data_IF_913960965544
#
_entry.id   IF_913960965544
#
_cell.length_a   1.000
_cell.length_b   1.000
_cell.length_c   1.000
_cell.angle_alpha   90.00
_cell.angle_beta   90.00
_cell.angle_gamma   90.00
#
_symmetry.space_group_name_H-M   'P 1'
#
loop_
_entity.id
_entity.type
_entity.pdbx_description
1 polymer ?
#
# COMPACT_ATOMS: atom_id res chain seq x y z
N UNK A 1 -16.00 29.91 -48.38
CA UNK A 1 -15.12 30.60 -47.22
C UNK A 1 -15.79 30.31 -45.88
N UNK A 2 -15.46 29.31 -45.01
CA UNK A 2 -15.80 29.27 -43.38
C UNK A 2 -15.19 27.49 -43.89
N UNK A 3 -13.92 27.48 -43.79
CA UNK A 3 -13.67 26.15 -43.69
C UNK A 3 -12.12 26.55 -42.45
N UNK A 4 -12.02 26.79 -41.75
CA UNK A 4 -10.99 27.11 -40.66
C UNK A 4 -11.15 27.83 -39.12
N UNK A 5 -11.87 26.25 -38.51
CA UNK A 5 -12.66 26.09 -37.22
C UNK A 5 -13.19 25.19 -36.61
N UNK A 6 -12.23 24.02 -37.13
CA UNK A 6 -12.42 22.42 -35.98
C UNK A 6 -10.77 21.58 -35.72
N UNK A 7 -9.72 22.58 -35.81
CA UNK A 7 -8.70 21.80 -35.31
C UNK A 7 -7.64 22.61 -33.83
N UNK A 8 -8.62 23.07 -32.93
CA UNK A 8 -8.78 23.28 -31.61
C UNK A 8 -9.25 22.45 -30.00
N UNK A 9 -9.65 21.60 -30.39
CA UNK A 9 -10.37 20.48 -29.34
C UNK A 9 -9.95 19.25 -29.33
N UNK A 10 -8.39 18.97 -29.83
CA UNK A 10 -8.02 17.75 -29.52
C UNK A 10 -6.95 17.50 -28.68
N UNK A 11 -6.44 19.00 -27.92
CA UNK A 11 -5.14 19.11 -27.17
C UNK A 11 -5.57 19.22 -26.11
N UNK A 12 -6.87 18.92 -25.45
CA UNK A 12 -7.04 19.05 -23.95
C UNK A 12 -7.57 17.88 -23.45
N UNK A 13 -6.94 16.45 -23.71
CA UNK A 13 -7.43 14.87 -22.76
C UNK A 13 -6.15 14.47 -22.45
N UNK A 14 -4.77 14.51 -22.71
CA UNK A 14 -3.82 14.09 -22.49
C UNK A 14 -2.61 14.05 -20.96
N UNK A 15 -3.55 14.79 -20.33
CA UNK A 15 -2.58 14.96 -18.89
C UNK A 15 -3.48 14.50 -17.97
N UNK A 16 -3.92 12.79 -18.18
CA UNK A 16 -3.80 12.17 -16.73
C UNK A 16 -3.36 11.03 -17.12
N UNK A 17 -1.95 10.84 -17.20
CA UNK A 17 -1.58 9.83 -16.50
C UNK A 17 0.00 10.05 -15.39
N UNK A 18 -0.25 10.17 -14.05
CA UNK A 18 0.45 10.16 -12.95
C UNK A 18 -0.18 9.77 -11.87
N UNK A 19 -1.25 9.03 -11.85
CA UNK A 19 -2.04 8.82 -11.13
C UNK A 19 -2.20 6.63 -10.39
N UNK A 20 -0.69 6.30 -10.73
CA UNK A 20 -0.68 4.46 -10.67
C UNK A 20 0.05 4.84 -9.41
N UNK A 21 -0.86 4.71 -8.85
CA UNK A 21 0.16 3.80 -6.98
C UNK A 21 -1.02 3.63 -6.60
N UNK A 22 -1.90 2.63 -5.90
CA UNK A 22 -2.72 2.11 -5.15
C UNK A 22 -3.69 1.78 -6.16
N UNK A 23 -4.15 0.05 -6.69
CA UNK A 23 -4.69 -0.65 -7.31
C UNK A 23 -4.80 -2.08 -7.06
N UNK A 24 -4.26 -2.67 -5.65
CA UNK A 24 -5.14 -4.14 -6.01
C UNK A 24 -5.78 -4.49 -4.67
N UNK A 25 -7.52 -4.46 -4.55
CA UNK A 25 -8.16 -4.67 -3.74
C UNK A 25 -8.56 -6.57 -3.99
N UNK A 26 -7.81 -7.21 -3.12
CA UNK A 26 -8.01 -8.77 -3.03
C UNK A 26 -8.79 -8.80 -1.07
N UNK A 27 -9.47 -7.76 -0.56
CA UNK A 27 -9.07 -8.38 1.06
C UNK A 27 -10.23 -9.48 1.16
N UNK A 28 -9.66 -10.41 1.19
CA UNK A 28 -10.66 -11.65 2.08
C UNK A 28 -11.09 -11.17 3.67
N UNK A 29 -12.46 -11.62 3.49
CA UNK A 29 -13.34 -11.17 4.89
C UNK A 29 -12.40 -12.10 5.83
N UNK A 30 -12.03 -11.48 7.06
CA UNK A 30 -11.18 -12.14 8.38
C UNK A 30 -13.01 -12.67 8.97
N UNK A 31 -13.22 -13.88 8.83
CA UNK A 31 -14.54 -14.53 9.26
C UNK A 31 -13.63 -14.84 11.30
N UNK A 32 -14.32 -14.06 11.96
CA UNK A 32 -14.70 -14.46 13.46
C UNK A 32 -15.33 -15.41 13.73
N UNK A 33 -14.13 -16.34 14.05
CA UNK A 33 -14.76 -17.98 14.53
C UNK A 33 -15.15 -17.92 15.93
N UNK A 34 -16.69 -17.73 15.78
CA UNK A 34 -16.80 -18.22 17.62
C UNK A 34 -16.91 -20.05 17.88
N UNK A 35 -16.70 -20.45 18.55
CA UNK A 35 -16.74 -21.47 19.02
C UNK A 35 -18.17 -21.94 19.41
N UNK A 36 -18.70 -22.64 18.32
CA UNK A 36 -19.38 -24.08 18.88
C UNK A 36 -19.94 -24.19 17.47
N UNK A 37 -20.46 -25.81 17.40
CA UNK A 37 -20.59 -26.51 16.55
C UNK A 37 -19.39 -27.40 16.25
N UNK A 38 -19.05 -28.37 15.67
CA UNK A 38 -19.52 -29.91 15.46
C UNK A 38 -19.13 -30.83 16.70
N UNK A 39 -19.76 -31.96 16.82
CA UNK A 39 -19.76 -33.08 17.94
C UNK A 39 -20.11 -33.66 16.29
N UNK A 40 -19.08 -35.22 16.84
CA UNK A 40 -18.94 -36.36 15.90
C UNK A 40 -18.77 -37.03 14.65
N UNK A 41 -17.63 -37.68 14.88
CA UNK A 41 -17.20 -39.04 13.95
C UNK A 41 -15.82 -39.06 13.54
N UNK A 42 -15.19 -39.62 13.42
CA UNK A 42 -14.44 -40.86 12.98
C UNK A 42 -13.54 -41.17 14.26
N UNK A 43 -13.53 -42.55 14.60
CA UNK A 43 -12.99 -43.43 16.24
C UNK A 43 -11.35 -43.93 14.74
N UNK A 44 -10.56 -44.53 15.60
CA UNK A 44 -9.77 -45.60 15.45
C UNK A 44 -8.16 -45.15 15.44
N UNK A 45 -7.18 -45.33 16.35
CA UNK A 45 -6.84 -46.14 17.05
C UNK A 45 -5.60 -46.40 17.80
N UNK A 46 -6.15 -46.47 18.87
CA UNK A 46 -4.94 -47.29 19.71
C UNK A 46 -3.22 -46.65 19.73
N UNK A 47 -2.40 -46.06 21.21
CA UNK A 47 -2.67 -47.05 22.15
C UNK A 47 -1.76 -46.57 23.56
N UNK A 48 -1.94 -47.09 24.77
CA UNK A 48 -1.09 -46.70 25.81
C UNK A 48 -0.10 -45.92 26.87
N UNK A 49 -1.31 -45.68 27.69
CA UNK A 49 -0.12 -45.57 29.21
C UNK A 49 0.66 -44.45 29.69
N UNK A 50 0.08 -43.82 30.84
CA UNK A 50 -0.27 -44.32 32.26
C UNK A 50 -0.48 -42.96 33.25
N UNK A 51 -0.91 -43.63 34.18
CA UNK A 51 -0.83 -42.95 35.95
C UNK A 51 -0.40 -41.80 36.43
N UNK A 52 -0.58 -40.82 37.40
CA UNK A 52 -1.08 -40.83 38.39
C UNK A 52 -1.18 -39.54 39.40
N UNK A 53 -1.84 -39.36 40.11
CA UNK A 53 -1.84 -38.41 41.77
C UNK A 53 -2.01 -37.09 41.34
N UNK A 54 -3.11 -36.19 41.80
CA UNK A 54 -3.66 -36.20 42.91
C UNK A 54 -3.27 -34.70 43.54
N UNK A 55 -3.82 -33.76 43.44
CA UNK A 55 -4.63 -33.10 44.89
C UNK A 55 -4.18 -31.66 45.54
N UNK A 56 -4.32 -30.72 46.08
CA UNK A 56 -5.72 -30.39 46.46
C UNK A 56 -5.51 -28.86 46.81
N UNK A 57 -6.15 -27.88 46.75
CA UNK A 57 -6.82 -27.04 47.54
C UNK A 57 -7.94 -26.05 47.12
N UNK A 58 -9.13 -26.08 47.03
CA UNK A 58 -10.07 -25.53 47.68
C UNK A 58 -10.46 -23.88 47.51
N UNK A 59 -11.93 -23.96 46.72
CA UNK A 59 -13.13 -22.62 46.82
C UNK A 59 -13.23 -22.37 48.59
N UNK A 60 -14.30 -21.60 48.46
CA UNK A 60 -15.41 -21.04 48.13
C UNK A 60 -15.90 -19.34 48.21
N UNK A 61 -16.56 -19.21 46.90
CA UNK A 61 -18.03 -19.46 46.68
C UNK A 61 -19.09 -18.54 47.20
N UNK A 62 -19.44 -17.33 47.47
CA UNK A 62 -20.34 -16.77 47.77
C UNK A 62 -20.90 -14.94 47.48
N UNK A 63 -21.70 -14.25 47.15
CA UNK A 63 -23.19 -15.08 46.69
C UNK A 63 -24.07 -13.47 46.51
N UNK A 64 -25.09 -13.63 45.54
CA UNK A 64 -26.09 -13.02 45.41
C UNK A 64 -26.67 -11.92 46.75
N UNK A 65 -26.84 -10.57 46.04
CA UNK A 65 -28.58 -10.08 45.95
C UNK A 65 -28.68 -9.19 44.98
N UNK A 66 -29.68 -9.06 44.65
CA UNK A 66 -30.42 -7.85 43.61
C UNK A 66 -31.36 -7.25 44.44
N UNK A 67 -31.77 -6.29 43.91
CA UNK A 67 -33.06 -5.27 43.59
C UNK A 67 -33.09 -4.05 44.46
N UNK A 68 -33.39 -3.09 43.57
CA UNK A 68 -34.48 -2.12 43.90
C UNK A 68 -34.39 -0.87 44.90
N UNK A 69 -33.73 0.43 44.27
CA UNK A 69 -35.29 1.56 44.46
C UNK A 69 -34.86 2.84 43.85
N UNK A 70 -36.13 2.82 42.72
CA UNK A 70 -35.52 4.35 41.94
C UNK A 70 -36.56 4.92 43.70
N UNK A 71 -36.45 6.06 43.55
CA UNK A 71 -36.92 7.27 44.60
C UNK A 71 -36.87 8.63 44.16
N UNK A 72 -37.15 9.69 43.95
CA UNK A 72 -37.33 10.83 43.60
C UNK A 72 -35.88 11.88 44.31
N UNK A 73 -36.21 12.87 43.31
CA UNK A 73 -35.47 14.11 43.51
C UNK A 73 -37.07 14.81 44.30
N UNK A 74 -36.05 15.59 45.05
CA UNK A 74 -36.74 16.62 45.78
C UNK A 74 -36.02 17.35 46.90
N UNK A 75 -35.38 18.60 47.13
CA UNK A 75 -35.38 19.05 48.42
C UNK A 75 -33.68 19.24 49.05
N UNK A 76 -32.82 20.17 48.62
CA UNK A 76 -32.12 21.02 49.57
C UNK A 76 -31.72 22.07 48.84
N UNK A 77 -32.78 22.94 48.74
CA UNK A 77 -32.02 24.46 47.87
C UNK A 77 -31.24 25.39 49.13
N UNK A 78 -30.54 25.30 49.38
CA UNK A 78 -28.82 26.02 50.11
C UNK A 78 -28.59 27.08 48.94
N UNK A 79 -29.16 28.00 49.43
CA UNK A 79 -28.94 29.36 49.20
C UNK A 79 -27.24 29.76 49.39
N UNK A 80 -26.36 29.85 48.62
CA UNK A 80 -25.10 30.36 48.84
C UNK A 80 -25.42 32.01 48.52
N UNK A 81 -24.78 32.51 49.67
CA UNK A 81 -24.64 33.68 49.55
C UNK A 81 -24.18 34.73 47.95
N UNK A 82 -24.46 35.07 47.06
CA UNK A 82 -24.38 35.45 46.15
C UNK A 82 -23.04 36.71 46.23
N UNK A 83 -21.57 36.38 45.44
CA UNK A 83 -20.82 37.32 46.17
C UNK A 83 -20.73 38.60 46.09
N UNK A 84 -19.77 39.84 46.87
CA UNK A 84 -20.22 40.73 46.51
C UNK A 84 -19.41 41.20 45.63
N UNK A 85 -19.93 42.27 44.70
CA UNK A 85 -19.49 43.23 43.56
C UNK A 85 -18.12 43.18 43.72
N UNK A 86 -17.68 43.91 45.21
CA UNK A 86 -16.12 43.92 44.54
C UNK A 86 -15.41 42.20 44.75
N UNK A 87 -15.66 40.90 44.95
CA UNK A 87 -15.14 40.14 45.08
C UNK A 87 -15.34 39.50 43.41
N UNK A 88 -16.37 40.05 42.83
CA UNK A 88 -16.28 39.80 41.50
C UNK A 88 -15.11 40.14 41.30
N UNK A 89 -15.27 41.38 41.08
CA UNK A 89 -14.40 42.46 40.27
C UNK A 89 -12.61 42.25 40.66
N UNK A 90 -12.41 41.69 42.02
CA UNK A 90 -11.45 41.36 42.60
C UNK A 90 -11.06 39.60 41.19
N UNK A 91 -12.28 38.85 41.37
CA UNK A 91 -12.12 37.39 40.67
C UNK A 91 -12.08 37.96 38.87
N UNK A 92 -12.57 39.08 38.75
CA UNK A 92 -12.03 39.03 36.82
C UNK A 92 -10.75 39.79 36.71
N UNK A 93 -10.44 40.47 37.92
CA UNK A 93 -9.27 41.22 37.73
C UNK A 93 -7.65 39.95 38.04
N UNK A 94 -8.14 39.08 38.64
CA UNK A 94 -7.01 37.90 38.91
C UNK A 94 -7.23 37.37 37.46
N UNK A 95 -8.65 36.71 37.07
CA UNK A 95 -8.61 36.23 35.79
C UNK A 95 -7.83 36.95 34.42
N UNK A 96 -8.08 38.04 34.41
CA UNK A 96 -7.17 38.82 33.71
C UNK A 96 -5.38 38.77 33.32
N UNK A 97 -5.48 38.72 34.77
CA UNK A 97 -3.65 38.44 34.64
C UNK A 97 -3.55 37.37 34.67
N UNK A 98 -4.51 35.97 35.20
CA UNK A 98 -3.88 34.83 34.70
C UNK A 98 -4.13 34.91 33.03
N UNK A 99 -4.94 35.26 32.15
CA UNK A 99 -4.98 35.59 30.84
C UNK A 99 -3.53 35.83 30.13
N UNK A 100 -3.38 36.88 30.90
CA UNK A 100 -2.19 37.81 30.37
C UNK A 100 -1.15 36.87 30.59
N UNK A 101 -0.81 36.57 31.47
CA UNK A 101 0.26 35.44 32.05
C UNK A 101 0.46 34.15 31.16
N UNK A 102 -0.86 33.42 30.76
CA UNK A 102 -1.11 32.58 29.88
C UNK A 102 -0.52 32.73 28.24
N UNK A 103 -1.35 33.98 28.09
CA UNK A 103 -0.62 34.73 26.92
C UNK A 103 0.96 35.26 26.85
N UNK A 104 1.38 35.49 27.33
CA UNK A 104 2.86 35.68 27.81
C UNK A 104 4.17 34.29 28.15
N UNK A 105 3.12 33.08 28.60
CA UNK A 105 3.99 31.70 28.13
C UNK A 105 3.83 31.09 27.17
N UNK A 106 3.18 31.44 25.93
CA UNK A 106 2.80 30.93 24.73
C UNK A 106 4.10 31.56 23.43
N UNK A 107 4.94 32.41 24.13
CA UNK A 107 5.99 32.91 23.43
C UNK A 107 7.14 32.69 23.56
N UNK A 108 6.76 30.66 23.54
CA UNK A 108 8.44 30.12 23.44
C UNK A 108 8.17 28.73 22.94
N UNK A 109 7.42 28.34 22.21
CA UNK A 109 7.22 27.17 21.68
C UNK A 109 6.83 27.25 20.05
N UNK A 110 7.76 26.82 19.09
CA UNK A 110 7.15 27.16 17.97
C UNK A 110 6.42 25.85 17.56
N UNK A 111 5.27 26.63 16.87
CA UNK A 111 4.71 26.12 16.22
C UNK A 111 4.59 26.02 14.90
N UNK A 112 5.85 24.95 14.43
CA UNK A 112 5.71 24.70 13.06
C UNK A 112 4.51 24.48 12.19
N UNK A 113 3.94 25.46 11.96
CA UNK A 113 2.54 25.37 11.03
C UNK A 113 2.94 24.18 10.36
N UNK A 114 2.12 22.94 9.92
CA UNK A 114 1.81 21.83 8.85
C UNK A 114 1.78 22.59 7.53
N UNK A 115 2.84 22.02 6.87
CA UNK A 115 2.61 22.75 5.54
C UNK A 115 0.79 21.92 4.58
N UNK A 116 0.22 22.88 3.96
CA UNK A 116 -0.97 22.45 3.85
C UNK A 116 -0.84 21.25 3.33
N UNK A 117 0.24 21.16 2.42
CA UNK A 117 -0.07 19.74 1.63
C UNK A 117 -0.23 18.95 2.31
N UNK A 118 0.54 19.09 3.50
CA UNK A 118 0.58 17.49 4.26
C UNK A 118 -0.71 17.02 4.90
N UNK A 119 -1.42 18.38 5.07
CA UNK A 119 -2.49 17.76 5.55
C UNK A 119 -3.72 17.47 4.52
N UNK A 120 -3.74 17.44 3.13
CA UNK A 120 -4.22 17.72 1.83
C UNK A 120 -4.22 15.75 1.73
N UNK A 121 -2.36 15.55 1.66
CA UNK A 121 -2.03 14.08 1.19
C UNK A 121 -2.38 12.83 2.68
N UNK A 122 -2.63 13.85 3.83
CA UNK A 122 -3.06 12.63 4.98
C UNK A 122 -4.65 12.65 4.50
N UNK A 123 -5.76 14.06 4.34
CA UNK A 123 -6.92 13.84 3.72
C UNK A 123 -7.25 12.68 2.83
N UNK A 124 -6.12 12.62 1.94
CA UNK A 124 -6.11 11.53 0.55
C UNK A 124 -5.88 10.08 0.79
N UNK A 125 -4.68 10.03 1.97
CA UNK A 125 -4.42 8.41 2.01
C UNK A 125 -5.86 7.81 3.10
N UNK A 126 -6.50 8.61 4.00
CA UNK A 126 -7.33 8.09 4.77
C UNK A 126 -8.65 7.94 3.72
N UNK A 127 -8.90 8.65 2.89
CA UNK A 127 -10.36 8.54 1.68
C UNK A 127 -9.60 6.98 1.30
N UNK A 128 -8.93 7.08 0.13
CA UNK A 128 -7.93 6.43 -0.81
C UNK A 128 -8.05 4.88 0.20
N UNK A 129 -7.46 4.68 1.27
CA UNK A 129 -7.14 3.79 2.13
C UNK A 129 -8.52 3.53 2.72
N UNK A 130 -9.87 4.21 3.03
CA UNK A 130 -11.04 4.28 3.46
C UNK A 130 -10.61 3.83 5.14
N UNK A 131 -9.67 4.46 6.07
CA UNK A 131 -9.57 4.36 7.11
C UNK A 131 -10.32 5.52 8.28
N UNK A 132 -10.25 4.63 9.51
CA UNK A 132 -11.32 5.26 11.08
C UNK A 132 -10.00 6.62 10.68
N UNK A 133 -10.49 8.03 11.22
CA UNK A 133 -10.06 9.09 11.19
C UNK A 133 -9.89 9.30 12.11
N UNK A 134 -10.03 8.11 13.53
CA UNK A 134 -10.20 8.28 15.52
C UNK A 134 -8.39 8.10 15.55
N UNK A 135 -8.48 7.13 14.25
CA UNK A 135 -6.85 6.26 14.79
C UNK A 135 -6.22 6.25 13.98
N UNK A 136 -6.24 7.61 13.51
CA UNK A 136 -5.16 7.85 11.91
C UNK A 136 -4.71 9.31 12.18
N UNK A 137 -3.30 9.60 12.66
CA UNK A 137 -2.85 11.10 13.30
C UNK A 137 -1.34 11.09 12.84
N UNK A 138 -1.15 11.83 12.37
CA UNK A 138 0.32 12.61 11.72
C UNK A 138 1.31 12.52 13.42
N UNK A 139 2.13 12.23 13.96
CA UNK A 139 3.23 12.08 14.63
C UNK A 139 4.46 12.92 14.01
N UNK A 140 4.70 12.98 13.31
CA UNK A 140 5.95 13.63 12.47
C UNK A 140 6.34 13.70 10.87
N UNK A 141 6.77 14.97 10.53
CA UNK A 141 7.37 14.97 9.06
C UNK A 141 8.70 15.50 9.06
N UNK A 142 9.32 15.40 7.72
CA UNK A 142 10.08 15.86 7.42
C UNK A 142 10.73 15.95 5.75
N UNK A 143 11.06 17.20 5.74
CA UNK A 143 11.24 17.17 4.03
C UNK A 143 12.14 16.78 3.95
N UNK A 144 12.12 16.21 2.63
CA UNK A 144 13.21 15.34 1.58
C UNK A 144 13.22 15.90 0.38
N UNK A 145 14.67 15.85 -0.29
CA UNK A 145 14.63 15.32 -2.12
C UNK A 145 14.70 13.68 -2.12
N UNK A 146 14.64 13.48 -3.04
CA UNK A 146 14.46 12.38 -3.31
C UNK A 146 15.15 12.09 -5.05
N UNK A 147 15.71 11.27 -5.11
CA UNK A 147 16.35 11.11 -7.10
C UNK A 147 15.46 10.58 -7.90
N UNK A 148 14.59 9.67 -7.32
CA UNK A 148 13.57 9.21 -8.00
C UNK A 148 12.02 9.03 -7.84
N UNK A 149 10.88 8.62 -9.14
CA UNK A 149 9.89 8.62 -8.10
C UNK A 149 9.62 7.53 -7.36
N UNK A 150 10.15 6.94 -6.90
CA UNK A 150 9.68 5.62 -6.02
C UNK A 150 9.56 6.78 -4.45
N UNK A 151 9.93 7.91 -4.44
CA UNK A 151 10.33 8.92 -3.27
C UNK A 151 11.26 7.60 -2.17
N UNK A 152 12.55 7.41 -2.37
CA UNK A 152 12.82 6.45 -1.60
C UNK A 152 12.66 5.40 -0.73
N UNK A 153 11.09 4.70 -1.58
CA UNK A 153 10.56 3.19 -1.45
C UNK A 153 10.09 2.37 -2.48
N UNK A 154 11.52 1.65 -3.08
CA UNK A 154 11.07 0.82 -4.49
C UNK A 154 10.98 -0.16 -3.85
N UNK A 155 9.33 -0.51 -4.51
CA UNK A 155 8.81 -1.94 -4.62
C UNK A 155 9.88 -2.64 -5.63
N UNK A 156 10.08 -3.96 -5.45
CA UNK A 156 11.23 -5.09 -6.04
C UNK A 156 10.34 -5.23 -7.11
N UNK A 157 11.01 -5.19 -8.48
CA UNK A 157 10.74 -5.47 -9.86
C UNK A 157 9.82 -4.53 -10.34
N UNK A 158 10.22 -3.03 -9.49
CA UNK A 158 9.62 -1.95 -10.79
C UNK A 158 10.44 -1.04 -10.89
N UNK A 159 10.15 -0.26 -11.98
CA UNK A 159 11.11 0.31 -12.44
C UNK A 159 10.53 2.01 -12.16
N UNK A 160 11.50 2.79 -11.92
CA UNK A 160 11.23 4.27 -11.43
C UNK A 160 11.94 5.87 -12.41
N UNK A 161 11.40 6.15 -12.54
CA UNK A 161 12.07 7.57 -13.62
C UNK A 161 12.98 8.29 -12.71
N UNK A 162 14.51 8.34 -13.02
CA UNK A 162 15.15 9.38 -12.20
C UNK A 162 15.02 10.74 -12.40
N UNK A 163 14.31 11.49 -11.62
CA UNK A 163 13.97 12.69 -11.34
C UNK A 163 13.83 12.94 -9.96
N UNK A 164 14.47 14.06 -9.82
CA UNK A 164 14.43 15.00 -8.85
C UNK A 164 13.57 15.61 -8.05
N UNK A 165 12.63 15.01 -6.97
CA UNK A 165 11.81 14.76 -6.65
C UNK A 165 11.34 15.78 -4.89
N UNK A 166 11.22 16.54 -4.56
CA UNK A 166 10.81 17.39 -3.49
C UNK A 166 9.64 16.35 -2.72
N UNK A 167 9.50 16.59 -1.24
CA UNK A 167 8.42 16.49 -0.40
C UNK A 167 8.56 15.97 0.82
N UNK A 168 7.90 15.05 1.26
CA UNK A 168 7.88 14.91 2.98
C UNK A 168 7.99 13.38 3.16
N UNK A 169 8.50 12.87 3.88
CA UNK A 169 8.36 11.73 4.81
C UNK A 169 7.74 11.65 6.32
N UNK A 170 6.24 10.92 5.81
CA UNK A 170 5.34 11.57 7.07
C UNK A 170 5.35 10.13 7.85
N UNK A 171 5.55 10.30 9.46
CA UNK A 171 5.12 9.11 10.37
C UNK A 171 4.00 9.10 10.99
N UNK A 172 3.18 8.36 10.76
CA UNK A 172 1.64 8.71 10.98
C UNK A 172 1.28 7.18 12.02
N UNK A 173 0.54 7.62 12.92
CA UNK A 173 0.03 6.72 14.03
C UNK A 173 -1.40 5.84 13.12
N UNK A 174 -1.49 4.68 13.23
CA UNK A 174 -2.59 3.79 12.70
C UNK A 174 -2.87 3.16 13.25
N UNK A 175 -3.95 2.88 14.19
CA UNK A 175 -4.35 1.68 15.38
C UNK A 175 -2.98 1.17 15.87
N UNK A 176 -2.37 2.31 16.37
CA UNK A 176 -1.57 2.33 17.55
C UNK A 176 0.07 1.40 17.01
N UNK A 177 -0.24 1.53 15.13
CA UNK A 177 1.17 1.15 14.75
C UNK A 177 1.71 2.72 13.65
N UNK A 178 3.17 2.88 13.63
CA UNK A 178 3.58 3.91 13.14
C UNK A 178 4.06 3.33 12.02
N UNK A 179 3.21 4.05 10.66
CA UNK A 179 3.60 3.48 9.41
C UNK A 179 4.31 4.93 8.68
N UNK A 180 5.63 4.48 7.84
CA UNK A 180 5.38 5.63 6.93
C UNK A 180 5.17 5.97 5.52
N UNK A 181 4.70 7.42 5.25
CA UNK A 181 4.54 7.61 4.40
C UNK A 181 5.22 8.40 3.42
N UNK A 182 5.65 8.47 2.23
CA UNK A 182 6.59 9.64 1.71
C UNK A 182 5.59 10.56 0.49
N UNK A 183 5.52 11.28 0.30
CA UNK A 183 4.98 12.18 -0.42
C UNK A 183 5.79 13.54 -1.06
N UNK A 184 5.65 13.50 -2.31
CA UNK A 184 5.73 14.67 -3.19
C UNK A 184 4.94 15.77 -2.67
N UNK A 185 5.55 16.86 -2.99
CA UNK A 185 5.06 18.52 -2.96
C UNK A 185 3.72 18.75 -3.79
N UNK A 186 3.22 17.66 -4.70
CA UNK A 186 2.08 17.26 -5.30
C UNK A 186 1.14 16.69 -5.02
N UNK A 187 1.35 16.19 -3.55
CA UNK A 187 0.57 15.14 -3.10
C UNK A 187 0.04 13.98 -3.27
N UNK A 188 1.35 13.40 -4.44
CA UNK A 188 1.34 11.87 -4.57
C UNK A 188 1.88 11.09 -3.19
N UNK A 189 1.64 10.42 -2.80
CA UNK A 189 2.20 9.40 -2.02
C UNK A 189 2.07 7.95 -2.05
N UNK A 190 3.60 7.54 -1.30
CA UNK A 190 4.01 6.06 -1.44
C UNK A 190 3.81 5.69 0.19
N UNK A 191 3.40 4.39 0.26
CA UNK A 191 3.06 3.53 2.00
C UNK A 191 4.36 3.23 1.76
N UNK A 192 5.71 3.27 2.50
CA UNK A 192 6.38 3.24 2.31
C UNK A 192 6.74 1.37 3.42
N UNK A 193 5.60 1.69 4.21
CA UNK A 193 5.64 0.58 5.37
C UNK A 193 4.83 -0.88 4.97
N UNK A 194 3.93 -0.66 3.69
CA UNK A 194 3.37 -1.67 2.85
C UNK A 194 4.56 -2.00 1.84
N UNK A 195 5.27 -1.01 1.10
CA UNK A 195 6.11 -1.84 0.30
C UNK A 195 7.11 -2.38 1.26
N UNK A 196 7.86 -2.34 2.08
CA UNK A 196 9.27 -3.06 3.45
C UNK A 196 8.46 -3.95 3.10
N UNK A 197 7.04 -4.50 3.79
CA UNK A 197 6.51 -5.58 3.98
C UNK A 197 6.21 -6.38 2.36
N UNK A 198 5.75 -5.58 1.31
CA UNK A 198 5.45 -6.66 0.23
C UNK A 198 7.34 -6.96 -0.38
N UNK A 199 8.47 -5.83 -0.13
CA UNK A 199 9.81 -6.78 -0.78
C UNK A 199 10.15 -7.97 0.59
N UNK A 200 10.04 -7.78 1.83
CA UNK A 200 10.61 -8.58 2.62
C UNK A 200 9.43 -9.84 2.31
N UNK A 201 8.22 -9.99 1.82
CA UNK A 201 7.33 -10.95 1.23
C UNK A 201 7.93 -11.45 -0.31
N UNK A 202 9.14 -11.34 -0.82
CA UNK A 202 9.34 -11.52 -2.01
C UNK A 202 10.12 -12.51 -2.13
N UNK A 203 9.57 -13.85 -2.67
CA UNK A 203 10.17 -14.82 -3.00
C UNK A 203 10.86 -15.80 -4.14
N UNK A 204 10.15 -14.79 -4.89
CA UNK A 204 10.24 -15.71 -6.60
C UNK A 204 11.06 -14.71 -7.47
N UNK A 205 11.92 -15.35 -7.88
CA UNK A 205 12.89 -14.92 -8.97
C UNK A 205 12.79 -15.84 -10.27
N UNK A 206 12.48 -14.86 -11.59
CA UNK A 206 12.51 -15.58 -12.26
C UNK A 206 13.58 -16.29 -13.19
N UNK A 207 14.67 -15.35 -12.87
CA UNK A 207 16.02 -15.58 -13.49
C UNK A 207 16.53 -17.24 -12.63
N UNK A 208 16.45 -17.38 -11.44
CA UNK A 208 16.82 -17.91 -10.73
C UNK A 208 15.86 -19.23 -11.31
N UNK A 209 14.34 -19.29 -11.18
CA UNK A 209 13.75 -20.14 -11.13
C UNK A 209 13.88 -21.09 -12.44
N UNK A 210 14.13 -20.40 -13.80
CA UNK A 210 13.85 -20.28 -14.95
C UNK A 210 15.14 -20.49 -15.68
N UNK A 211 16.46 -20.54 -14.93
CA UNK A 211 17.89 -20.60 -15.30
C UNK A 211 17.79 -19.41 -16.60
N UNK A 212 17.33 -18.39 -16.71
CA UNK A 212 17.91 -17.27 -17.46
C UNK A 212 18.96 -16.61 -18.38
N UNK A 213 19.85 -16.85 -17.18
CA UNK A 213 21.42 -16.24 -17.25
C UNK A 213 22.02 -17.05 -18.57
N UNK A 214 21.41 -18.44 -19.05
CA UNK A 214 21.99 -18.91 -20.15
C UNK A 214 21.15 -18.55 -21.74
N UNK A 215 20.09 -17.73 -21.60
CA UNK A 215 19.94 -16.63 -22.45
C UNK A 215 20.75 -16.44 -23.50
N UNK A 216 20.21 -16.61 -25.04
CA UNK A 216 21.05 -16.48 -25.72
C UNK A 216 20.96 -15.41 -26.85
N UNK A 217 19.11 -15.50 -26.70
CA UNK A 217 18.25 -14.55 -27.83
C UNK A 217 16.50 -14.48 -26.62
N UNK A 218 16.01 -13.18 -26.93
CA UNK A 218 14.96 -13.14 -26.40
C UNK A 218 14.16 -12.43 -27.45
N UNK A 219 12.98 -13.40 -27.60
CA UNK A 219 11.98 -13.49 -29.10
C UNK A 219 10.84 -13.35 -28.62
N UNK A 220 10.31 -11.59 -29.02
CA UNK A 220 8.46 -11.73 -28.95
C UNK A 220 7.64 -12.31 -29.93
N UNK A 221 6.61 -13.07 -29.65
CA UNK A 221 5.29 -13.37 -30.77
C UNK A 221 4.18 -13.22 -30.18
N UNK A 222 3.67 -12.72 -31.78
CA UNK A 222 2.48 -12.65 -31.27
C UNK A 222 1.27 -13.88 -31.19
N UNK A 223 0.97 -14.33 -29.95
CA UNK A 223 -0.16 -15.42 -29.46
C UNK A 223 -0.45 -16.37 -30.25
N UNK A 224 -1.30 -15.91 -30.84
CA UNK A 224 -2.66 -16.14 -32.03
C UNK A 224 -1.98 -16.70 -33.18
N UNK A 225 -0.97 -16.40 -33.79
CA UNK A 225 -0.89 -17.03 -35.05
C UNK A 225 0.93 -17.27 -35.21
N UNK A 226 1.51 -16.84 -33.66
CA UNK A 226 3.14 -17.06 -33.92
C UNK A 226 3.88 -16.24 -34.87
N UNK A 227 3.70 -14.98 -34.96
CA UNK A 227 4.98 -14.01 -35.68
C UNK A 227 5.78 -13.63 -34.69
N UNK A 228 6.54 -13.41 -35.43
CA UNK A 228 7.57 -12.47 -35.07
C UNK A 228 7.31 -11.37 -34.87
N UNK A 229 7.36 -10.89 -33.41
CA UNK A 229 7.34 -9.12 -33.36
C UNK A 229 8.78 -8.41 -33.66
N UNK A 230 9.46 -9.06 -32.96
CA UNK A 230 11.21 -8.92 -32.41
C UNK A 230 11.84 -9.67 -31.96
N UNK A 231 13.01 -9.54 -31.84
CA UNK A 231 14.13 -9.94 -30.81
C UNK A 231 15.01 -9.29 -30.45
N UNK A 232 15.82 -9.87 -29.35
CA UNK A 232 16.56 -9.13 -28.79
C UNK A 232 18.07 -10.65 -29.01
N UNK A 233 19.32 -10.01 -29.66
CA UNK A 233 20.41 -11.30 -29.97
C UNK A 233 21.54 -10.71 -29.00
N UNK A 234 21.95 -9.04 -28.88
CA UNK A 234 22.96 -8.23 -28.14
C UNK A 234 23.04 -8.90 -27.31
N UNK A 235 24.51 -9.34 -26.59
CA UNK A 235 24.59 -9.78 -25.57
C UNK A 235 24.35 -9.08 -24.27
N UNK A 236 25.33 -7.52 -24.60
CA UNK A 236 25.15 -6.65 -23.54
C UNK A 236 23.66 -6.26 -23.10
N UNK A 237 22.34 -6.01 -23.94
CA UNK A 237 21.26 -5.76 -23.63
C UNK A 237 20.46 -7.16 -23.45
N UNK A 238 21.15 -7.95 -23.65
CA UNK A 238 20.68 -9.54 -22.82
C UNK A 238 20.95 -9.42 -21.60
N UNK A 239 22.28 -9.16 -20.98
CA UNK A 239 22.85 -8.97 -19.81
C UNK A 239 21.72 -8.05 -18.92
N UNK A 240 21.79 -7.21 -19.56
CA UNK A 240 21.13 -5.78 -18.88
C UNK A 240 19.58 -6.33 -18.36
N UNK A 241 19.31 -6.86 -19.66
CA UNK A 241 17.72 -7.79 -19.01
C UNK A 241 17.46 -8.53 -18.07
N UNK A 242 18.27 -9.26 -18.09
CA UNK A 242 18.83 -10.45 -17.69
C UNK A 242 18.99 -10.23 -15.83
N UNK A 243 20.06 -9.04 -15.62
CA UNK A 243 20.16 -8.40 -14.18
C UNK A 243 19.21 -7.94 -13.81
N UNK A 244 18.45 -7.29 -14.20
CA UNK A 244 17.20 -6.32 -14.05
C UNK A 244 15.94 -7.48 -13.52
N UNK A 245 15.81 -8.69 -14.25
CA UNK A 245 15.06 -9.99 -13.75
C UNK A 245 15.49 -10.22 -12.40
N UNK A 246 17.02 -10.15 -12.16
CA UNK A 246 17.25 -11.56 -11.07
C UNK A 246 16.85 -10.36 -9.98
N UNK A 247 15.57 -10.38 -9.13
CA UNK A 247 15.42 -9.73 -8.16
C UNK A 247 14.38 -10.86 -7.71
N UNK A 248 13.89 -10.93 -6.29
CA UNK A 248 12.97 -11.36 -5.70
C UNK A 248 11.69 -10.35 -6.27
N UNK A 249 10.98 -10.72 -5.95
CA UNK A 249 9.42 -9.91 -6.55
C UNK A 249 8.33 -11.00 -5.23
N UNK A 250 7.44 -10.56 -5.05
CA UNK A 250 5.94 -11.15 -4.80
C UNK A 250 5.44 -10.97 -6.41
N UNK A 251 4.67 -12.15 -6.52
CA UNK A 251 3.86 -12.66 -7.22
C UNK A 251 2.89 -13.18 -6.31
N UNK A 252 1.40 -13.00 -7.66
CA UNK A 252 0.44 -13.61 -7.09
C UNK A 252 -0.62 -14.23 -8.25
N UNK A 253 -1.20 -15.65 -7.62
CA UNK A 253 -2.03 -16.67 -8.31
C UNK A 253 -2.90 -15.88 -9.42
N UNK A 254 -3.54 -15.90 -10.76
CA UNK A 254 -4.45 -15.21 -10.76
C UNK A 254 -5.10 -16.44 -11.93
N UNK A 255 -6.23 -15.85 -12.51
CA UNK A 255 -7.22 -16.68 -13.11
C UNK A 255 -6.40 -16.99 -14.52
N UNK A 256 -6.84 -17.85 -15.45
CA UNK A 256 -6.13 -17.95 -16.84
C UNK A 256 -6.45 -16.67 -17.66
N UNK A 257 -5.92 -16.29 -18.14
CA UNK A 257 -6.13 -15.31 -19.42
C UNK A 257 -5.56 -15.82 -20.64
N UNK A 258 -6.06 -15.21 -21.69
CA UNK A 258 -5.55 -15.16 -23.15
C UNK A 258 -5.14 -14.35 -23.95
N UNK A 259 -3.61 -14.51 -23.36
CA UNK A 259 -2.49 -13.83 -23.62
C UNK A 259 -2.19 -13.33 -25.09
N UNK A 260 -1.92 -12.10 -25.18
CA UNK A 260 -1.15 -11.59 -26.89
C UNK A 260 -0.37 -12.00 -26.86
N UNK A 261 0.58 -11.98 -26.35
CA UNK A 261 2.01 -12.49 -26.59
C UNK A 261 2.34 -13.28 -26.15
N UNK A 262 3.54 -14.06 -26.71
CA UNK A 262 4.55 -15.37 -26.62
C UNK A 262 5.71 -14.88 -26.38
N UNK A 263 6.89 -14.19 -24.85
CA UNK A 263 7.63 -14.09 -24.75
C UNK A 263 8.61 -15.18 -24.20
N UNK A 264 9.93 -15.42 -25.44
CA UNK A 264 10.85 -16.69 -25.58
C UNK A 264 12.12 -16.22 -25.14
N UNK A 265 12.73 -17.01 -24.03
CA UNK A 265 14.04 -16.76 -23.42
C UNK A 265 14.73 -18.35 -24.89
N UNK A 266 15.18 -17.88 -25.29
CA UNK A 266 16.20 -18.77 -26.29
C UNK A 266 17.38 -19.25 -25.46
N UNK A 267 17.72 -20.32 -24.72
CA UNK A 267 18.88 -21.25 -24.15
C UNK A 267 19.29 -22.24 -25.44
N UNK A 268 20.48 -22.61 -24.50
CA UNK A 268 21.13 -24.58 -25.00
C UNK A 268 19.78 -25.51 -24.67
N UNK A 269 19.34 -25.22 -23.80
CA UNK A 269 18.12 -26.48 -23.90
C UNK A 269 17.43 -26.05 -22.31
N UNK A 270 16.49 -26.21 -22.14
CA UNK A 270 15.47 -26.22 -22.72
C UNK A 270 14.93 -24.36 -22.67
N UNK A 271 14.81 -23.65 -24.00
CA UNK A 271 13.76 -22.29 -23.82
C UNK A 271 12.98 -22.38 -23.05
N UNK A 272 12.52 -20.76 -22.53
CA UNK A 272 12.17 -20.50 -21.49
C UNK A 272 10.44 -19.85 -22.05
N UNK A 273 9.47 -20.52 -22.03
CA UNK A 273 8.56 -20.08 -22.94
C UNK A 273 7.59 -19.19 -22.25
N UNK A 274 7.15 -17.86 -21.62
CA UNK A 274 6.26 -17.21 -20.68
C UNK A 274 4.61 -16.92 -22.39
N UNK A 275 3.31 -16.71 -21.44
CA UNK A 275 2.60 -16.21 -22.09
C UNK A 275 2.47 -14.82 -21.43
N UNK A 276 2.47 -14.00 -22.24
CA UNK A 276 2.19 -12.51 -21.19
C UNK A 276 1.57 -11.71 -21.99
N UNK A 277 0.83 -10.83 -20.85
CA UNK A 277 0.09 -9.79 -21.30
C UNK A 277 -1.24 -10.14 -21.47
N UNK A 278 -2.49 -9.80 -21.27
CA UNK A 278 -3.86 -9.78 -21.62
C UNK A 278 -4.98 -7.94 -20.95
N UNK A 279 -5.83 -7.97 -22.19
CA UNK A 279 -6.32 -7.41 -21.67
C UNK A 279 -6.69 -6.80 -20.40
N UNK A 280 -7.17 -7.78 -19.60
CA UNK A 280 -7.45 -7.96 -18.06
C UNK A 280 -6.61 -7.33 -17.48
N UNK A 281 -5.33 -8.26 -17.33
CA UNK A 281 -4.56 -8.13 -16.65
C UNK A 281 -3.07 -7.97 -17.62
N UNK A 282 -2.36 -6.32 -17.45
CA UNK A 282 -1.16 -6.21 -18.03
C UNK A 282 -0.04 -6.71 -17.57
N UNK A 283 -0.02 -7.64 -16.12
CA UNK A 283 1.55 -7.62 -16.33
C UNK A 283 0.25 -9.49 -16.13
N UNK A 284 -0.01 -9.81 -16.74
CA UNK A 284 0.00 -11.51 -16.68
C UNK A 284 1.16 -11.90 -17.15
N UNK A 285 1.26 -13.01 -16.69
CA UNK A 285 2.70 -14.52 -16.84
C UNK A 285 1.91 -16.06 -16.96
N UNK A 286 1.93 -16.08 -17.81
CA UNK A 286 1.53 -17.87 -17.66
C UNK A 286 3.20 -18.70 -18.33
N UNK A 287 3.62 -19.39 -17.50
CA UNK A 287 4.74 -20.80 -17.89
C UNK A 287 4.35 -22.03 -17.26
N UNK A 288 4.19 -22.08 -16.01
CA UNK A 288 3.64 -23.55 -15.57
C UNK A 288 2.01 -23.21 -14.59
N UNK A 289 1.67 -22.09 -14.53
CA UNK A 289 1.14 -21.71 -13.96
C UNK A 289 0.38 -20.10 -14.24
N UNK A 290 -0.39 -19.72 -13.63
CA UNK A 290 -1.05 -18.05 -14.22
C UNK A 290 -0.71 -17.41 -13.09
N UNK A 291 -0.05 -16.37 -13.34
CA UNK A 291 0.68 -15.66 -12.34
C UNK A 291 0.47 -13.86 -12.58
N UNK A 292 0.42 -12.82 -11.90
CA UNK A 292 0.46 -11.03 -11.94
C UNK A 292 1.76 -11.63 -11.08
N UNK A 293 2.63 -10.78 -12.56
CA UNK A 293 4.06 -10.51 -11.79
C UNK A 293 4.72 -9.22 -11.97
N UNK A 294 3.72 -7.94 -11.97
CA UNK A 294 3.65 -6.86 -11.89
C UNK A 294 4.65 -6.46 -13.46
N UNK A 295 5.88 -5.26 -12.72
CA UNK A 295 6.23 -4.43 -13.70
C UNK A 295 7.42 -5.45 -14.53
N UNK A 296 7.83 -6.50 -14.08
CA UNK A 296 9.23 -7.16 -14.19
C UNK A 296 9.27 -7.61 -15.70
N UNK A 297 7.90 -8.31 -15.66
CA UNK A 297 8.09 -8.99 -17.37
C UNK A 297 7.87 -7.67 -18.08
N UNK A 298 6.90 -6.90 -18.08
CA UNK A 298 6.07 -5.76 -18.27
C UNK A 298 7.45 -5.18 -19.21
N UNK A 299 8.08 -4.75 -18.37
CA UNK A 299 9.26 -3.82 -18.79
C UNK A 299 10.08 -4.42 -20.37
N UNK A 300 10.36 -5.60 -20.03
CA UNK A 300 11.00 -6.40 -21.16
C UNK A 300 10.24 -6.04 -22.42
N UNK A 301 9.06 -6.62 -22.76
CA UNK A 301 8.12 -6.55 -23.37
C UNK A 301 7.71 -5.54 -24.30
N UNK A 302 7.73 -4.14 -23.10
CA UNK A 302 7.59 -2.20 -23.43
C UNK A 302 8.92 -2.22 -24.23
N UNK A 303 10.06 -3.20 -24.11
CA UNK A 303 11.57 -2.26 -24.39
C UNK A 303 11.65 -3.03 -25.95
N UNK A 304 11.34 -4.70 -26.11
CA UNK A 304 10.72 -4.98 -27.39
C UNK A 304 9.69 -4.11 -28.16
N UNK A 305 8.83 -3.90 -27.90
CA UNK A 305 7.81 -3.21 -28.53
C UNK A 305 7.90 -1.73 -29.08
N UNK A 306 8.96 -0.91 -28.29
CA UNK A 306 9.67 0.66 -28.37
C UNK A 306 10.81 0.58 -29.92
N UNK A 307 11.07 -0.27 -29.66
CA UNK A 307 12.59 -0.48 -30.76
C UNK A 307 11.53 -0.74 -32.20
N UNK A 308 10.14 -1.52 -32.18
CA UNK A 308 9.31 -1.45 -33.13
C UNK A 308 9.88 0.13 -34.16
N UNK A 309 9.98 0.13 -35.47
CA UNK A 309 9.08 1.22 -36.24
C UNK A 309 7.84 0.66 -36.80
N UNK A 310 7.07 1.85 -36.25
CA UNK A 310 5.74 1.78 -36.59
C UNK A 310 5.85 1.93 -37.70
N UNK A 311 5.03 1.07 -38.75
CA UNK A 311 4.79 1.48 -40.11
C UNK A 311 3.77 2.74 -40.39
N UNK A 312 4.38 3.81 -41.13
CA UNK A 312 3.77 5.19 -41.47
C UNK A 312 4.49 6.50 -40.81
N UNK A 313 5.50 5.98 -39.66
CA UNK A 313 6.29 7.25 -39.47
C UNK A 313 7.21 7.82 -40.57
N UNK A 314 6.52 8.94 -40.86
CA UNK A 314 7.54 9.71 -42.00
C UNK A 314 9.39 9.46 -41.55
N UNK A 315 10.18 9.16 -42.15
CA UNK A 315 11.28 9.31 -42.04
C UNK A 315 12.22 10.76 -42.21
#
# INVERSE_FOLDING_TARGET
>A
MIILLLFSITIITLIAENNFYTKNTNYTEKKTFSNEDILENSALENEKKSSEQEKTRTYPKNSDKTNEFLKSADDLEKKSPEPSEEELNKIINERKEQVKNNSKSIEDNSIQEIPEIISLTLAQIISENKLDNKNFSLETYEEKTWSSTALGCPKNGMMYAQVITEGYILRVLNHGEIEQYNADTNGNFINCSEINKSNLGSDFNFVKKYNLFETEKISLYINNNNNLVSSIEDKEEISIIIDRLDIEIEVETTDKCEANYKLVFEKKSPNTEMFVYCQNNPYYVEIEQSISAGKSILGIVEKILTTMEFPGMPQ
#
